data_IF_251464990960
#
_entry.id   IF_251464990960
#
_cell.length_a   1.000
_cell.length_b   1.000
_cell.length_c   1.000
_cell.angle_alpha   90.00
_cell.angle_beta   90.00
_cell.angle_gamma   90.00
#
_symmetry.space_group_name_H-M   'P 1'
#
loop_
_entity.id
_entity.type
_entity.pdbx_description
1 polymer ?
#
# COMPACT_ATOMS: atom_id res chain seq x y z
N UNK A 1 -24.69 11.81 13.71
CA UNK A 1 -24.15 11.73 12.54
C UNK A 1 -25.03 13.04 11.40
N UNK A 2 -24.45 13.62 10.47
CA UNK A 2 -24.85 14.30 9.83
C UNK A 2 -25.79 13.54 8.68
N UNK A 3 -26.89 13.75 8.28
CA UNK A 3 -27.80 12.78 7.24
C UNK A 3 -26.91 13.32 5.88
N UNK A 4 -27.35 12.25 4.62
CA UNK A 4 -27.79 12.58 3.19
C UNK A 4 -28.08 14.11 3.05
N UNK A 5 -29.44 14.20 3.31
CA UNK A 5 -30.36 15.27 3.28
C UNK A 5 -29.96 16.69 4.07
N UNK A 6 -29.61 16.40 4.84
CA UNK A 6 -28.85 17.32 5.85
C UNK A 6 -27.56 17.71 5.52
N UNK A 7 -26.56 16.88 4.85
CA UNK A 7 -25.43 17.63 3.65
C UNK A 7 -26.13 17.92 2.48
N UNK A 8 -26.51 17.59 2.15
CA UNK A 8 -27.64 18.26 0.54
C UNK A 8 -27.86 19.57 1.12
N UNK A 9 -28.54 19.72 1.38
CA UNK A 9 -29.00 20.96 2.58
C UNK A 9 -28.03 22.07 2.74
N UNK A 10 -26.98 21.67 3.71
CA UNK A 10 -26.05 22.70 4.17
C UNK A 10 -25.14 22.85 2.54
N UNK A 11 -25.12 22.27 1.96
CA UNK A 11 -23.69 22.55 0.61
C UNK A 11 -24.55 23.56 -0.52
N UNK A 12 -26.41 23.34 -0.76
CA UNK A 12 -27.26 24.09 -1.05
C UNK A 12 -26.97 25.77 -0.71
N UNK A 13 -27.12 25.34 0.67
CA UNK A 13 -27.69 26.86 1.07
C UNK A 13 -25.84 27.96 0.82
N UNK A 14 -24.78 27.16 1.34
CA UNK A 14 -23.51 27.47 1.25
C UNK A 14 -23.47 28.15 -0.19
N UNK A 15 -23.67 27.34 -1.26
CA UNK A 15 -24.17 28.15 -2.72
C UNK A 15 -24.92 28.83 -2.98
N UNK A 16 -25.67 29.50 -2.10
CA UNK A 16 -26.79 30.53 -2.00
C UNK A 16 -27.87 30.25 -3.64
N UNK A 17 -28.09 28.22 -3.51
CA UNK A 17 -28.92 27.84 -4.91
C UNK A 17 -30.23 27.57 -4.00
N UNK A 18 -30.98 27.91 -4.91
CA UNK A 18 -32.97 27.42 -4.66
C UNK A 18 -32.83 26.31 -4.82
N UNK A 19 -33.78 25.43 -4.19
CA UNK A 19 -34.42 23.74 -4.67
C UNK A 19 -34.40 23.71 -6.39
N UNK A 20 -35.29 24.53 -6.68
CA UNK A 20 -34.88 24.68 -7.94
C UNK A 20 -34.64 24.78 -8.70
N UNK A 21 -33.83 25.44 -8.40
CA UNK A 21 -32.61 25.40 -9.89
C UNK A 21 -31.40 24.37 -9.63
N UNK A 22 -31.40 23.61 -8.35
CA UNK A 22 -30.60 22.36 -8.16
C UNK A 22 -31.29 21.29 -8.54
N UNK A 23 -33.24 21.25 -8.72
CA UNK A 23 -33.40 20.08 -9.40
C UNK A 23 -33.36 20.12 -10.97
N UNK A 24 -33.65 21.51 -11.49
CA UNK A 24 -33.33 21.72 -13.09
C UNK A 24 -32.05 20.99 -13.37
N UNK A 25 -30.74 20.97 -12.95
CA UNK A 25 -29.42 21.19 -12.59
C UNK A 25 -29.54 19.23 -13.11
N UNK A 26 -30.10 18.70 -11.92
CA UNK A 26 -30.13 17.20 -11.56
C UNK A 26 -30.95 16.48 -12.55
N UNK A 27 -31.95 17.49 -12.78
CA UNK A 27 -32.86 16.90 -14.10
C UNK A 27 -34.40 16.14 -13.24
N UNK A 28 -34.69 16.90 -12.03
CA UNK A 28 -35.90 16.68 -11.19
C UNK A 28 -36.17 17.77 -10.78
N UNK A 29 -37.91 17.29 -10.17
CA UNK A 29 -38.31 18.79 -9.60
C UNK A 29 -37.78 18.97 -8.07
N UNK A 30 -37.94 20.14 -7.97
CA UNK A 30 -37.77 20.85 -6.23
C UNK A 30 -38.28 20.27 -5.53
N UNK A 31 -39.62 19.87 -6.13
CA UNK A 31 -40.27 18.91 -4.77
C UNK A 31 -39.19 17.33 -4.17
N UNK A 32 -38.46 16.79 -5.45
CA UNK A 32 -37.70 15.52 -5.16
C UNK A 32 -36.10 16.40 -4.06
N UNK A 33 -36.16 16.93 -4.56
CA UNK A 33 -34.73 17.72 -3.64
C UNK A 33 -35.24 18.25 -2.56
N UNK A 34 -36.67 18.61 -2.31
CA UNK A 34 -36.96 18.70 -0.88
C UNK A 34 -37.56 17.33 -0.15
N UNK A 35 -37.11 16.11 -1.24
CA UNK A 35 -37.70 14.85 -0.26
C UNK A 35 -36.50 14.47 0.08
N UNK A 36 -35.18 14.68 -0.61
CA UNK A 36 -33.69 14.54 0.06
C UNK A 36 -33.51 15.49 0.72
N UNK A 37 -33.81 16.34 1.06
CA UNK A 37 -33.28 17.48 1.94
C UNK A 37 -34.02 16.99 3.40
N UNK A 38 -35.18 16.15 3.17
CA UNK A 38 -35.51 15.39 4.49
C UNK A 38 -35.81 14.11 4.86
N UNK A 39 -34.90 13.68 3.91
CA UNK A 39 -33.96 12.10 3.60
C UNK A 39 -35.37 11.60 4.47
N UNK A 40 -36.68 11.83 3.00
CA UNK A 40 -37.48 10.99 2.81
C UNK A 40 -37.08 10.04 1.66
N UNK A 41 -36.21 10.14 0.98
CA UNK A 41 -35.96 9.39 -0.20
C UNK A 41 -34.35 9.81 -0.76
N UNK A 42 -33.37 8.50 -0.96
CA UNK A 42 -32.13 9.44 -1.37
C UNK A 42 -31.85 9.46 -3.05
N UNK A 43 -31.00 10.19 -2.91
CA UNK A 43 -30.77 10.26 -5.00
C UNK A 43 -30.37 9.42 -5.29
N UNK A 44 -30.54 8.83 -6.25
CA UNK A 44 -30.35 8.12 -7.37
C UNK A 44 -28.71 8.33 -7.62
N UNK A 45 -28.14 7.28 -8.44
CA UNK A 45 -27.06 7.27 -9.03
C UNK A 45 -26.30 8.47 -9.83
N UNK A 46 -27.38 8.80 -10.89
CA UNK A 46 -27.07 9.62 -11.72
C UNK A 46 -27.69 10.81 -11.20
N UNK A 47 -28.12 11.08 -10.34
CA UNK A 47 -28.84 12.49 -9.59
C UNK A 47 -27.31 12.92 -8.51
N UNK A 48 -27.20 11.54 -7.75
CA UNK A 48 -25.75 11.49 -7.33
C UNK A 48 -24.47 12.73 -7.91
N UNK A 49 -24.16 12.10 -9.08
CA UNK A 49 -22.99 11.95 -10.25
C UNK A 49 -23.34 13.89 -10.47
N UNK A 50 -24.41 14.13 -10.80
CA UNK A 50 -24.94 15.70 -11.36
C UNK A 50 -24.94 16.42 -9.72
N UNK A 51 -25.37 15.96 -8.80
CA UNK A 51 -25.42 16.67 -7.40
C UNK A 51 -23.57 16.92 -6.97
N UNK A 52 -22.79 15.72 -6.88
CA UNK A 52 -21.37 15.85 -6.73
C UNK A 52 -20.75 16.80 -7.45
N UNK A 53 -20.87 16.76 -8.85
CA UNK A 53 -20.62 17.93 -10.16
C UNK A 53 -20.87 19.56 -9.94
N UNK A 54 -22.22 19.37 -8.89
CA UNK A 54 -22.77 20.68 -9.18
C UNK A 54 -22.20 21.79 -7.88
N UNK A 55 -21.61 20.60 -6.64
CA UNK A 55 -21.19 21.27 -5.37
C UNK A 55 -19.76 21.25 -5.59
N UNK A 56 -18.96 20.56 -6.38
CA UNK A 56 -17.41 20.69 -6.73
C UNK A 56 -16.84 19.49 -5.59
N UNK A 57 -17.89 18.03 -4.98
CA UNK A 57 -17.50 17.72 -4.37
C UNK A 57 -17.95 16.15 -4.43
N UNK A 58 -17.19 14.80 -3.49
CA UNK A 58 -17.65 13.84 -3.86
C UNK A 58 -19.12 13.17 -3.66
N UNK A 59 -19.59 12.19 -4.50
CA UNK A 59 -20.48 11.26 -3.85
C UNK A 59 -20.42 10.42 -2.79
N UNK A 60 -19.44 10.13 -2.52
CA UNK A 60 -18.45 9.72 -1.04
C UNK A 60 -18.93 10.52 0.20
N UNK A 61 -18.68 12.10 -0.01
CA UNK A 61 -18.92 13.21 1.06
C UNK A 61 -20.67 13.32 0.91
N UNK A 62 -21.44 13.20 -0.11
CA UNK A 62 -22.55 13.35 0.32
C UNK A 62 -23.11 12.15 0.89
N UNK A 63 -23.03 10.61 0.62
CA UNK A 63 -23.44 10.38 1.40
C UNK A 63 -22.85 9.25 2.71
N UNK A 64 -21.63 9.26 2.48
CA UNK A 64 -21.29 9.24 3.93
C UNK A 64 -20.61 10.35 4.92
N UNK A 65 -20.47 11.29 4.42
CA UNK A 65 -19.78 12.87 4.96
C UNK A 65 -18.21 12.94 5.43
N UNK A 66 -17.95 11.85 4.73
CA UNK A 66 -16.35 11.44 4.53
C UNK A 66 -16.20 12.87 3.86
N UNK A 67 -15.25 13.70 3.91
CA UNK A 67 -14.02 14.44 3.48
C UNK A 67 -13.61 12.83 2.19
N UNK A 68 -14.04 13.00 1.48
CA UNK A 68 -12.97 12.34 0.11
C UNK A 68 -12.36 13.23 -0.40
N UNK A 69 -10.89 14.15 0.62
CA UNK A 69 -9.98 14.59 -0.13
C UNK A 69 -9.68 13.48 -1.72
N UNK A 70 -10.57 14.00 -2.63
CA UNK A 70 -10.33 13.89 -4.21
C UNK A 70 -8.87 13.92 -4.63
N UNK A 71 -8.15 14.01 -3.85
CA UNK A 71 -6.97 13.01 -3.99
C UNK A 71 -7.24 11.70 -4.00
N UNK A 72 -7.70 10.93 -5.37
CA UNK A 72 -6.66 9.55 -5.50
C UNK A 72 -5.58 9.82 -4.67
N UNK A 73 -5.03 9.67 -3.83
CA UNK A 73 -4.26 9.03 -3.08
C UNK A 73 -4.21 8.05 -3.93
N UNK A 74 -3.56 7.91 -4.61
CA UNK A 74 -2.71 6.57 -5.45
C UNK A 74 -1.43 7.25 -3.87
N UNK A 75 -1.60 6.73 -2.72
CA UNK A 75 -0.17 6.64 -2.22
C UNK A 75 0.87 5.97 -2.99
N UNK A 76 0.77 5.86 -4.09
CA UNK A 76 1.87 5.53 -4.97
C UNK A 76 3.10 6.26 -4.49
N UNK A 77 4.21 5.16 -3.72
CA UNK A 77 5.36 5.69 -3.02
C UNK A 77 6.16 5.32 -4.24
N UNK A 78 7.48 5.29 -4.59
CA UNK A 78 8.45 5.34 -5.43
C UNK A 78 9.39 4.60 -3.95
N UNK A 79 10.13 3.69 -4.60
CA UNK A 79 11.03 2.97 -3.95
C UNK A 79 12.21 2.58 -4.72
N UNK A 80 13.63 3.12 -4.33
CA UNK A 80 14.69 2.57 -4.87
C UNK A 80 15.13 1.16 -4.94
N UNK A 81 15.73 0.38 -6.00
CA UNK A 81 15.80 -0.70 -6.52
C UNK A 81 17.08 -0.25 -6.50
N UNK A 82 17.86 -1.52 -5.27
CA UNK A 82 18.98 -1.29 -4.55
C UNK A 82 19.79 -3.14 -4.93
N UNK A 83 21.40 -2.78 -4.91
CA UNK A 83 21.65 -4.10 -5.01
C UNK A 83 21.94 -4.84 -4.12
N UNK A 84 21.86 -6.05 -4.07
CA UNK A 84 21.79 -7.15 -2.90
C UNK A 84 23.27 -6.81 -1.84
N UNK A 85 24.40 -6.00 -2.20
CA UNK A 85 25.72 -5.70 -1.74
C UNK A 85 25.04 -4.74 -0.69
N UNK A 86 24.45 -3.46 -1.17
CA UNK A 86 23.56 -2.27 -0.59
C UNK A 86 23.02 -2.83 0.06
N UNK A 87 22.43 -3.56 -0.52
CA UNK A 87 20.94 -4.09 1.24
C UNK A 87 22.05 -4.82 2.63
N UNK A 88 23.21 -5.25 1.87
CA UNK A 88 23.94 -6.00 2.91
C UNK A 88 24.80 -5.04 4.10
N UNK A 89 24.81 -3.43 3.29
CA UNK A 89 25.55 -2.57 4.35
C UNK A 89 24.51 -1.95 4.95
N UNK A 90 23.51 -1.82 4.26
CA UNK A 90 22.33 -0.69 4.69
C UNK A 90 22.45 -0.87 6.30
N UNK A 91 22.24 -1.39 7.39
CA UNK A 91 22.34 -1.04 8.79
C UNK A 91 23.60 -0.32 9.18
N UNK A 92 24.61 -0.52 8.26
CA UNK A 92 25.65 0.49 8.67
C UNK A 92 25.43 2.30 8.08
N UNK A 93 25.15 2.20 6.79
CA UNK A 93 24.85 3.20 5.95
C UNK A 93 23.50 3.79 5.98
N UNK A 94 22.55 4.34 6.78
CA UNK A 94 20.81 4.90 6.88
C UNK A 94 20.80 5.86 6.29
N UNK A 95 21.80 6.71 5.30
CA UNK A 95 22.09 7.90 4.75
C UNK A 95 21.71 7.71 3.39
N UNK A 96 21.25 9.16 2.96
CA UNK A 96 20.90 9.55 1.52
C UNK A 96 22.08 9.48 0.52
N UNK A 97 22.86 8.71 0.87
CA UNK A 97 23.51 8.49 -0.13
C UNK A 97 24.05 6.97 -1.06
N UNK A 98 23.27 6.50 0.18
CA UNK A 98 23.07 4.93 -0.80
C UNK A 98 21.97 5.15 -1.66
N UNK A 99 20.81 6.14 -1.97
CA UNK A 99 19.88 6.29 -2.35
C UNK A 99 20.73 7.50 -3.68
N UNK A 100 21.57 8.12 -3.63
CA UNK A 100 21.98 9.21 -4.85
C UNK A 100 22.69 8.46 -6.20
N UNK A 101 23.15 7.34 -5.81
CA UNK A 101 23.27 6.35 -7.44
C UNK A 101 22.12 5.78 -7.75
N UNK A 102 20.78 5.00 -7.52
CA UNK A 102 19.85 4.56 -7.90
C UNK A 102 19.50 4.96 -9.24
N UNK A 103 19.46 4.17 -9.93
CA UNK A 103 18.85 4.35 -11.45
C UNK A 103 17.56 3.44 -11.68
N UNK A 104 16.80 2.73 -10.86
CA UNK A 104 15.93 2.06 -11.24
C UNK A 104 15.09 2.43 -9.73
N UNK A 105 13.55 2.89 -10.48
CA UNK A 105 12.65 2.81 -9.05
C UNK A 105 11.03 2.07 -9.35
N UNK A 106 10.62 1.77 -8.28
CA UNK A 106 9.73 0.92 -8.39
C UNK A 106 8.19 1.79 -7.67
N UNK A 107 7.31 1.80 -8.47
CA UNK A 107 5.89 2.58 -7.72
C UNK A 107 5.56 1.23 -6.95
N UNK A 108 5.35 1.48 -5.86
CA UNK A 108 4.09 0.54 -5.06
C UNK A 108 3.04 1.91 -4.14
N UNK A 109 1.90 0.98 -4.06
CA UNK A 109 0.55 1.34 -2.97
C UNK A 109 0.41 0.87 -1.93
N UNK A 110 1.82 0.24 -1.11
CA UNK A 110 1.76 -0.52 0.11
C UNK A 110 2.29 0.35 1.07
N UNK A 111 1.60 0.34 2.14
CA UNK A 111 2.08 1.03 3.54
C UNK A 111 3.28 0.61 3.80
N UNK A 112 4.43 1.46 3.56
CA UNK A 112 5.56 0.78 4.34
C UNK A 112 6.31 1.99 4.49
N UNK A 113 7.25 2.35 5.58
CA UNK A 113 7.99 3.06 5.96
C UNK A 113 9.10 3.75 4.85
N UNK A 114 9.71 5.11 5.55
CA UNK A 114 9.95 6.11 4.66
C UNK A 114 12.04 5.61 4.15
N UNK A 115 12.40 4.98 4.69
CA UNK A 115 13.45 3.87 4.47
C UNK A 115 13.77 3.18 3.84
N UNK A 116 12.19 2.46 3.35
CA UNK A 116 12.16 1.33 2.76
C UNK A 116 12.49 1.24 1.05
N UNK A 117 13.14 -0.01 0.27
CA UNK A 117 13.58 -0.15 -0.83
C UNK A 117 13.26 -1.36 -1.06
N UNK A 118 13.50 -1.60 -2.89
CA UNK A 118 13.33 -2.94 -3.65
C UNK A 118 14.70 -3.50 -3.74
N UNK A 119 14.60 -4.99 -4.25
CA UNK A 119 15.43 -5.71 -4.84
C UNK A 119 14.98 -6.64 -4.92
N UNK A 120 16.07 -6.65 -6.52
CA UNK A 120 15.57 -7.37 -7.22
C UNK A 120 16.09 -9.06 -7.45
N UNK A 121 15.27 -10.15 -7.16
CA UNK A 121 15.42 -11.73 -6.67
C UNK A 121 16.11 -12.32 -7.69
N UNK A 122 17.37 -12.91 -6.65
CA UNK A 122 18.57 -13.70 -7.96
C UNK A 122 17.79 -14.60 -7.55
N UNK A 123 18.51 -16.19 -8.54
CA UNK A 123 17.86 -17.72 -8.29
C UNK A 123 16.71 -18.22 -7.28
N UNK A 124 16.69 -19.38 -7.56
CA UNK A 124 15.11 -19.94 -7.24
C UNK A 124 15.24 -20.04 -5.59
N UNK A 125 15.58 -19.91 -5.05
CA UNK A 125 15.60 -20.55 -3.42
C UNK A 125 14.33 -20.59 -2.71
N UNK A 126 13.73 -19.30 -3.10
CA UNK A 126 12.16 -18.23 -2.63
C UNK A 126 11.35 -19.01 -3.75
N UNK A 127 11.60 -20.23 -5.16
CA UNK A 127 10.30 -20.13 -6.23
C UNK A 127 9.88 -21.66 -5.44
N UNK A 128 8.67 -21.34 -4.78
CA UNK A 128 7.81 -22.52 -4.11
C UNK A 128 7.38 -23.45 -5.07
N UNK A 129 8.07 -24.47 -5.63
CA UNK A 129 7.26 -25.59 -6.64
C UNK A 129 6.04 -25.79 -6.03
N UNK A 130 5.75 -25.88 -5.04
CA UNK A 130 4.02 -26.46 -4.36
C UNK A 130 3.14 -25.39 -4.00
N UNK A 131 3.32 -24.16 -4.90
CA UNK A 131 1.90 -22.94 -4.16
C UNK A 131 2.41 -21.96 -3.97
N UNK A 132 1.83 -21.39 -3.02
CA UNK A 132 1.78 -19.82 -2.32
C UNK A 132 2.13 -20.24 -1.02
N UNK A 133 3.43 -19.37 -0.37
CA UNK A 133 4.05 -18.18 -1.01
C UNK A 133 4.87 -18.70 -1.97
N UNK A 134 5.24 -18.24 -3.27
CA UNK A 134 6.45 -18.06 -3.94
C UNK A 134 7.05 -16.90 -4.50
N UNK A 135 8.16 -16.39 -4.64
CA UNK A 135 9.14 -15.78 -5.34
C UNK A 135 9.65 -16.14 -6.04
N UNK A 136 9.55 -15.68 -7.50
CA UNK A 136 10.11 -16.44 -8.91
C UNK A 136 11.50 -15.44 -8.72
N UNK A 137 12.64 -15.62 -9.40
CA UNK A 137 13.61 -15.39 -10.07
C UNK A 137 13.41 -13.99 -10.66
N UNK A 138 14.18 -12.90 -10.46
CA UNK A 138 13.32 -11.77 -11.41
C UNK A 138 12.74 -11.32 -10.56
N UNK A 139 11.62 -11.50 -10.17
CA UNK A 139 10.51 -10.44 -9.00
C UNK A 139 11.25 -9.62 -8.34
N UNK A 140 10.62 -8.52 -8.06
CA UNK A 140 10.98 -7.32 -6.98
C UNK A 140 10.44 -7.17 -5.83
N UNK A 141 11.49 -7.69 -4.71
CA UNK A 141 10.72 -7.74 -3.40
C UNK A 141 10.71 -6.17 -2.91
N UNK A 142 9.62 -5.88 -2.43
CA UNK A 142 9.61 -4.26 -1.62
C UNK A 142 10.12 -4.64 -0.33
N UNK A 143 10.50 -3.72 0.65
CA UNK A 143 11.34 -4.38 2.16
C UNK A 143 11.12 -3.15 2.39
N UNK A 144 10.58 -3.44 3.78
CA UNK A 144 10.33 -2.26 5.03
C UNK A 144 11.40 -2.45 5.95
N UNK A 145 12.59 -1.81 6.41
CA UNK A 145 13.63 -1.78 7.15
C UNK A 145 12.76 -1.77 8.87
N UNK A 146 12.25 -0.85 8.76
CA UNK A 146 11.29 -0.24 9.71
C UNK A 146 10.06 -1.23 10.72
N UNK A 147 10.25 -2.01 9.46
CA UNK A 147 9.03 -3.60 9.81
C UNK A 147 9.73 -4.35 10.69
N UNK A 148 8.80 -4.81 11.89
CA UNK A 148 9.30 -5.80 12.79
C UNK A 148 9.16 -7.16 12.53
N UNK A 149 10.03 -8.14 12.69
CA UNK A 149 10.59 -9.31 11.83
C UNK A 149 9.80 -10.61 12.67
N UNK A 150 8.39 -10.90 12.37
CA UNK A 150 7.95 -11.86 13.51
C UNK A 150 7.79 -13.22 12.86
N UNK A 151 7.72 -14.73 13.42
CA UNK A 151 7.52 -15.64 12.31
C UNK A 151 6.92 -15.64 11.37
N UNK A 152 7.18 -16.55 10.70
CA UNK A 152 6.83 -16.66 9.22
C UNK A 152 6.88 -15.50 7.79
N UNK A 153 7.35 -14.40 8.34
CA UNK A 153 7.53 -13.34 7.85
C UNK A 153 8.69 -13.34 6.78
N UNK A 154 8.88 -12.93 5.39
CA UNK A 154 9.84 -13.20 4.58
C UNK A 154 10.35 -11.72 4.76
N UNK A 155 11.86 -12.29 5.23
CA UNK A 155 12.93 -11.28 5.55
C UNK A 155 14.13 -11.08 4.49
N UNK A 156 14.64 -10.05 4.50
CA UNK A 156 15.80 -9.56 3.99
C UNK A 156 17.23 -9.51 5.10
N UNK A 157 18.02 -10.84 4.97
CA UNK A 157 18.89 -11.05 6.09
C UNK A 157 20.66 -10.64 5.37
N UNK A 158 21.34 -10.58 6.12
CA UNK A 158 22.83 -10.92 5.94
C UNK A 158 23.06 -11.67 7.23
N UNK A 159 24.24 -12.71 6.67
CA UNK A 159 24.87 -13.61 7.73
C UNK A 159 26.07 -12.87 7.90
N UNK A 160 26.78 -13.02 9.00
CA UNK A 160 28.39 -12.84 9.14
C UNK A 160 28.82 -13.81 8.16
N UNK A 161 30.28 -12.60 7.82
CA UNK A 161 30.87 -13.37 6.81
C UNK A 161 30.36 -13.05 5.24
N UNK A 162 29.30 -12.66 4.82
CA UNK A 162 29.01 -12.60 3.80
C UNK A 162 28.84 -10.99 3.13
N UNK A 163 29.16 -10.54 2.47
CA UNK A 163 29.28 -8.77 2.12
C UNK A 163 27.56 -9.24 1.50
N UNK A 164 26.62 -9.89 0.63
CA UNK A 164 25.50 -9.49 0.38
C UNK A 164 24.56 -10.14 1.34
N UNK A 165 23.24 -9.83 0.79
CA UNK A 165 22.25 -9.69 1.58
C UNK A 165 21.40 -11.52 0.83
N UNK A 166 20.15 -11.97 1.94
CA UNK A 166 19.81 -13.09 1.08
C UNK A 166 18.18 -12.96 1.64
N UNK A 167 17.23 -13.28 0.76
CA UNK A 167 15.82 -13.21 1.31
C UNK A 167 15.32 -14.73 1.72
N UNK A 168 15.10 -15.16 2.53
CA UNK A 168 14.68 -16.11 3.18
C UNK A 168 13.33 -16.15 4.28
N UNK A 169 12.72 -16.82 4.35
CA UNK A 169 11.69 -16.81 5.28
C UNK A 169 12.05 -17.28 6.94
N UNK A 170 11.73 -15.90 7.88
CA UNK A 170 12.14 -16.32 8.79
C UNK A 170 11.16 -17.25 9.63
N UNK A 171 11.54 -18.16 10.71
CA UNK A 171 11.18 -19.19 11.21
C UNK A 171 11.44 -19.15 12.98
N UNK A 172 10.29 -19.15 13.65
CA UNK A 172 10.89 -19.05 15.34
C UNK A 172 10.48 -20.40 16.04
N UNK A 173 11.23 -21.31 16.25
CA UNK A 173 10.70 -22.57 17.18
C UNK A 173 11.52 -22.62 18.26
N UNK A 174 10.38 -22.17 19.51
CA UNK A 174 10.90 -21.56 20.64
C UNK A 174 12.20 -20.77 21.28
N UNK A 175 13.69 -21.13 21.16
CA UNK A 175 14.90 -20.58 21.47
C UNK A 175 15.19 -20.49 19.94
N UNK A 176 15.43 -21.50 19.10
CA UNK A 176 15.58 -21.83 17.76
C UNK A 176 15.04 -21.00 16.67
N UNK A 177 16.04 -19.96 16.08
CA UNK A 177 15.59 -19.38 14.39
C UNK A 177 15.93 -19.92 13.62
N UNK A 178 15.79 -19.78 12.08
CA UNK A 178 15.92 -20.39 11.19
C UNK A 178 15.39 -19.49 9.94
N UNK A 179 16.36 -19.07 9.21
CA UNK A 179 16.08 -18.50 7.51
C UNK A 179 15.60 -19.85 6.98
N UNK A 180 14.43 -19.80 6.13
CA UNK A 180 14.08 -20.78 5.75
C UNK A 180 13.80 -20.78 4.48
N UNK A 181 14.37 -21.44 3.31
CA UNK A 181 13.98 -21.10 2.18
C UNK A 181 12.80 -21.64 1.48
N UNK A 182 11.97 -21.12 0.79
CA UNK A 182 10.77 -21.33 -0.27
C UNK A 182 10.56 -23.05 -0.81
N UNK A 183 11.58 -22.88 -1.49
CA UNK A 183 12.34 -23.72 -2.23
C UNK A 183 12.68 -25.12 -1.60
N UNK A 184 12.28 -26.02 -1.56
CA UNK A 184 12.48 -27.40 -0.68
C UNK A 184 13.80 -27.73 -1.43
N UNK A 185 14.63 -27.98 -2.28
CA UNK A 185 15.58 -28.43 -2.57
C UNK A 185 16.92 -27.15 -1.73
N UNK A 186 16.94 -26.37 -1.42
CA UNK A 186 17.51 -25.50 -0.46
C UNK A 186 17.45 -25.95 1.26
N UNK A 187 18.47 -25.72 1.57
CA UNK A 187 18.59 -26.55 2.93
C UNK A 187 18.25 -24.95 4.37
N UNK A 188 18.10 -25.33 5.23
CA UNK A 188 17.18 -24.32 6.62
C UNK A 188 18.59 -23.92 6.95
N UNK A 189 19.06 -22.45 6.79
CA UNK A 189 20.07 -21.86 7.39
C UNK A 189 19.93 -21.45 9.53
N UNK A 190 20.03 -22.46 10.05
CA UNK A 190 20.19 -21.99 11.45
C UNK A 190 20.65 -20.27 12.03
N UNK A 191 19.67 -19.71 12.77
CA UNK A 191 20.37 -18.49 13.43
C UNK A 191 21.02 -18.36 14.85
N UNK A 192 22.06 -18.36 14.57
CA UNK A 192 22.71 -18.60 15.71
C UNK A 192 23.46 -17.55 16.59
N UNK A 193 22.80 -16.35 16.09
CA UNK A 193 23.49 -14.76 17.10
C UNK A 193 24.80 -14.29 15.52
N UNK A 194 24.51 -15.71 14.37
CA UNK A 194 25.58 -14.68 13.17
C UNK A 194 24.61 -14.48 11.49
N UNK A 195 23.48 -13.36 12.09
CA UNK A 195 22.56 -12.56 11.37
C UNK A 195 22.06 -11.55 11.59
N UNK A 196 22.15 -10.72 11.08
CA UNK A 196 21.32 -8.97 10.90
C UNK A 196 19.95 -9.15 10.01
N UNK A 197 18.76 -9.33 10.85
CA UNK A 197 17.99 -9.00 9.84
C UNK A 197 17.89 -7.58 9.31
N UNK A 198 17.87 -7.17 7.85
CA UNK A 198 17.90 -5.71 7.59
C UNK A 198 16.55 -5.33 6.97
N UNK A 199 15.36 -6.10 7.01
CA UNK A 199 13.82 -5.74 6.85
C UNK A 199 12.83 -6.76 6.48
N UNK A 200 11.60 -6.33 6.97
CA UNK A 200 10.25 -7.36 6.42
C UNK A 200 9.92 -7.16 4.85
N UNK A 201 9.77 -8.46 3.81
CA UNK A 201 9.27 -7.94 2.66
C UNK A 201 8.01 -7.60 2.97
N UNK A 202 7.35 -6.50 2.35
CA UNK A 202 5.71 -6.49 2.19
C UNK A 202 5.26 -6.61 0.94
N UNK A 203 5.75 -7.11 -0.05
CA UNK A 203 5.39 -7.11 -1.81
C UNK A 203 6.20 -7.64 -2.08
N UNK A 204 5.87 -8.40 -3.21
CA UNK A 204 6.17 -9.07 -4.40
C UNK A 204 5.27 -7.96 -5.71
N UNK A 205 6.33 -7.41 -6.79
CA UNK A 205 6.37 -7.33 -8.01
C UNK A 205 6.88 -8.32 -8.98
N UNK A 206 5.98 -8.39 -10.18
CA UNK A 206 6.86 -9.37 -11.13
C UNK A 206 5.88 -9.23 -12.69
N UNK A 207 6.59 -9.22 -13.57
CA UNK A 207 6.13 -8.89 -14.61
C UNK A 207 5.77 -10.42 -15.40
N UNK A 208 4.43 -10.68 -16.13
CA UNK A 208 4.69 -12.05 -17.07
C UNK A 208 5.04 -12.19 -18.43
#
# INVERSE_FOLDING_TARGET
METVGQRIKALRRVTRTSQKELGKFCGVSDVAVGYWEKDINVPGGEALSKLAKFFNTSIDYILYGAEFEGKLVTNMRRVPVISWVQAGQFTECRTAEVFSEVDKWVDTSLKIGDNSFALEVKGDSMTNPNGLPTIPEGATVIVDPDAEPWHGKIVIARLDGTNEATVKKLVIDGPQKFLVPLNPRYPNIPINGNCLIIGVVKGVQYEL
#
